data_IF_924304763513
#
_entry.id   IF_924304763513
#
_cell.length_a   1.000
_cell.length_b   1.000
_cell.length_c   1.000
_cell.angle_alpha   90.00
_cell.angle_beta   90.00
_cell.angle_gamma   90.00
#
_symmetry.space_group_name_H-M   'P 1'
#
loop_
_entity.id
_entity.type
_entity.pdbx_description
1 polymer ?
#
# COMPACT_ATOMS: atom_id res chain seq x y z
N UNK A 1 -19.90 -22.03 -11.67
CA UNK A 1 -19.37 -21.14 -12.41
C UNK A 1 -18.15 -20.25 -11.55
N UNK A 2 -16.93 -20.22 -12.69
CA UNK A 2 -15.99 -19.48 -11.81
C UNK A 2 -15.42 -18.25 -12.42
N UNK A 3 -14.36 -18.32 -11.68
CA UNK A 3 -13.24 -16.66 -12.18
C UNK A 3 -12.53 -17.30 -13.71
N UNK A 4 -12.91 -16.30 -14.80
CA UNK A 4 -12.71 -16.74 -16.31
C UNK A 4 -11.29 -15.73 -16.22
N UNK A 5 -9.89 -16.10 -16.43
CA UNK A 5 -9.20 -15.94 -16.75
C UNK A 5 -9.00 -15.34 -18.33
N UNK A 6 -9.80 -15.50 -18.67
CA UNK A 6 -9.57 -14.99 -20.51
C UNK A 6 -10.01 -13.62 -20.85
N UNK A 7 -11.25 -13.18 -19.34
CA UNK A 7 -11.74 -11.99 -19.64
C UNK A 7 -10.62 -10.84 -18.44
N UNK A 8 -11.18 -9.25 -18.94
CA UNK A 8 -10.75 -8.16 -18.12
C UNK A 8 -11.23 -8.51 -16.57
N UNK A 9 -10.21 -8.72 -15.60
CA UNK A 9 -10.87 -7.87 -14.32
C UNK A 9 -10.56 -7.09 -14.01
N UNK A 10 -10.95 -6.56 -12.60
CA UNK A 10 -10.62 -5.37 -11.78
C UNK A 10 -9.98 -6.24 -10.36
N UNK A 11 -8.87 -5.75 -9.84
CA UNK A 11 -8.42 -6.34 -8.58
C UNK A 11 -7.89 -4.79 -7.79
N UNK A 12 -7.88 -5.11 -6.38
CA UNK A 12 -8.05 -4.46 -5.56
C UNK A 12 -7.30 -5.12 -4.58
N UNK A 13 -6.00 -4.34 -3.93
CA UNK A 13 -5.15 -4.77 -2.65
C UNK A 13 -5.41 -3.50 -1.81
N UNK A 14 -6.23 -3.14 -0.67
CA UNK A 14 -5.99 -2.10 0.17
C UNK A 14 -5.59 -2.86 1.13
N UNK A 15 -4.88 -1.64 2.10
CA UNK A 15 -4.92 -2.28 3.47
C UNK A 15 -4.21 -3.94 3.84
N UNK A 16 -3.15 -4.24 2.46
CA UNK A 16 -3.03 -5.57 2.51
C UNK A 16 -1.44 -5.42 2.80
N UNK A 17 -0.45 -5.02 1.69
CA UNK A 17 0.48 -5.16 1.11
C UNK A 17 1.81 -5.02 2.79
N UNK A 18 1.44 -3.95 3.62
CA UNK A 18 2.03 -4.07 5.18
C UNK A 18 2.08 -4.97 5.64
N UNK A 19 1.34 -5.98 5.89
CA UNK A 19 1.13 -6.82 6.09
C UNK A 19 1.85 -8.32 5.93
N UNK A 20 2.10 -8.19 4.58
CA UNK A 20 2.69 -9.00 3.76
C UNK A 20 4.51 -9.29 4.14
N UNK A 21 5.12 -10.38 4.41
CA UNK A 21 6.63 -10.29 3.84
C UNK A 21 6.95 -9.68 1.87
N UNK A 22 7.81 -9.46 1.67
CA UNK A 22 8.32 -8.85 0.78
C UNK A 22 8.09 -9.83 -0.31
N UNK A 23 8.91 -10.98 -0.33
CA UNK A 23 8.40 -12.19 -1.45
C UNK A 23 7.17 -12.51 -1.42
N UNK A 24 6.26 -12.46 -0.25
CA UNK A 24 4.55 -12.93 -0.79
C UNK A 24 4.39 -11.67 -1.47
N UNK A 25 4.52 -10.21 -1.19
CA UNK A 25 4.05 -9.27 -2.30
C UNK A 25 4.23 -9.71 -3.74
N UNK A 26 5.74 -9.99 -3.80
CA UNK A 26 5.69 -10.21 -5.30
C UNK A 26 5.16 -11.82 -5.65
N UNK A 27 5.09 -12.65 -4.70
CA UNK A 27 3.90 -13.79 -4.77
C UNK A 27 2.94 -13.38 -5.36
N UNK A 28 2.01 -12.25 -4.63
CA UNK A 28 0.75 -12.23 -5.16
C UNK A 28 0.59 -11.67 -6.45
N UNK A 29 1.44 -10.91 -6.40
CA UNK A 29 1.45 -9.90 -8.07
C UNK A 29 1.70 -10.99 -8.94
N UNK A 30 2.83 -11.70 -8.66
CA UNK A 30 2.89 -12.94 -10.11
C UNK A 30 1.48 -13.63 -10.07
N UNK A 31 0.61 -14.10 -9.05
CA UNK A 31 -0.59 -14.63 -9.27
C UNK A 31 -1.65 -13.77 -9.63
N UNK A 32 -1.56 -12.63 -9.36
CA UNK A 32 -2.61 -12.12 -10.05
C UNK A 32 -2.18 -11.32 -11.71
N UNK A 33 -1.14 -11.29 -11.95
CA UNK A 33 -0.23 -11.41 -13.46
C UNK A 33 -0.63 -12.47 -14.52
N UNK A 34 -0.52 -13.75 -13.49
CA UNK A 34 -1.32 -15.07 -14.25
C UNK A 34 -2.13 -15.28 -15.18
N UNK A 35 -3.19 -15.01 -13.72
CA UNK A 35 -4.81 -14.69 -13.93
C UNK A 35 -5.18 -13.60 -14.91
N UNK A 36 -4.52 -12.30 -14.96
CA UNK A 36 -4.81 -11.40 -15.75
C UNK A 36 -4.99 -11.38 -17.37
N UNK A 37 -6.10 -11.31 -17.52
CA UNK A 37 -6.27 -10.56 -19.22
C UNK A 37 -5.50 -9.31 -20.04
N UNK A 38 -5.01 -9.11 -21.04
CA UNK A 38 -5.01 -8.14 -21.12
C UNK A 38 -6.47 -7.10 -21.14
N UNK A 39 -5.65 -5.66 -20.72
CA UNK A 39 -6.93 -4.77 -20.27
C UNK A 39 -7.12 -5.15 -18.75
N UNK A 40 -7.13 -5.76 -17.86
CA UNK A 40 -7.26 -6.14 -16.75
C UNK A 40 -6.77 -4.89 -16.03
N UNK A 41 -7.16 -4.69 -14.86
CA UNK A 41 -6.82 -3.54 -13.79
C UNK A 41 -6.57 -4.03 -12.64
N UNK A 42 -5.60 -3.40 -12.02
CA UNK A 42 -5.13 -3.53 -10.36
C UNK A 42 -4.71 -2.36 -9.83
N UNK A 43 -5.70 -1.93 -8.81
CA UNK A 43 -5.06 -0.89 -7.57
C UNK A 43 -5.22 -1.46 -6.35
N UNK A 44 -3.65 -0.71 -5.94
CA UNK A 44 -2.81 -1.10 -4.77
C UNK A 44 -2.44 0.00 -3.72
N UNK A 45 -3.23 -0.48 -2.52
CA UNK A 45 -2.01 0.36 -0.96
C UNK A 45 -0.67 0.27 -1.20
N UNK A 46 0.20 0.66 -1.82
CA UNK A 46 1.63 0.28 -1.52
C UNK A 46 2.16 1.47 -0.23
N UNK A 47 2.86 1.29 0.37
CA UNK A 47 3.77 2.05 2.00
C UNK A 47 5.10 1.99 1.51
N UNK A 48 5.76 3.38 1.18
CA UNK A 48 6.87 3.50 1.28
C UNK A 48 7.93 3.20 2.42
N UNK A 49 9.16 2.09 2.69
CA UNK A 49 9.58 2.34 3.38
C UNK A 49 10.13 3.17 4.59
N UNK A 50 9.60 3.27 5.22
CA UNK A 50 9.65 4.00 7.00
C UNK A 50 11.16 3.45 7.64
N UNK A 51 12.14 4.46 7.77
CA UNK A 51 13.03 4.43 9.00
C UNK A 51 12.26 3.85 10.27
N UNK A 52 12.83 2.93 10.62
CA UNK A 52 12.98 2.07 12.13
C UNK A 52 12.75 3.60 13.19
N UNK A 53 13.23 3.80 12.98
CA UNK A 53 13.14 5.61 14.53
C UNK A 53 11.66 5.97 14.22
N UNK A 54 11.46 6.20 13.02
CA UNK A 54 10.23 6.85 12.33
C UNK A 54 8.92 5.88 12.41
N UNK A 55 9.24 4.39 12.85
CA UNK A 55 7.80 3.99 13.20
C UNK A 55 7.99 3.46 14.63
N UNK A 56 9.06 4.03 15.67
CA UNK A 56 8.95 4.16 17.07
C UNK A 56 8.20 5.77 17.27
N UNK A 57 8.72 6.45 16.28
CA UNK A 57 7.41 7.65 16.57
C UNK A 57 6.32 7.63 16.47
N UNK A 58 5.89 6.76 15.25
CA UNK A 58 4.14 7.00 14.90
C UNK A 58 3.48 5.41 16.19
N UNK A 59 4.38 4.92 16.70
CA UNK A 59 3.78 3.72 18.04
C UNK A 59 3.51 4.22 18.84
N UNK A 60 4.97 5.81 18.85
CA UNK A 60 4.86 6.27 20.47
C UNK A 60 3.30 7.50 20.12
N UNK A 61 3.20 7.82 19.47
CA UNK A 61 2.36 8.99 19.08
C UNK A 61 0.95 8.22 19.34
N UNK A 62 0.59 6.83 18.25
CA UNK A 62 -0.54 6.15 18.41
C UNK A 62 -0.76 6.02 20.14
N UNK A 63 0.02 5.40 20.63
CA UNK A 63 -0.21 4.96 22.48
C UNK A 63 -0.52 6.14 23.04
N UNK A 64 0.40 7.48 22.96
CA UNK A 64 -0.69 8.71 23.22
C UNK A 64 -1.99 8.96 23.30
N UNK A 65 -2.38 8.74 21.58
CA UNK A 65 -3.47 8.92 21.43
C UNK A 65 -4.64 8.16 22.05
N UNK A 66 -4.22 6.77 21.94
CA UNK A 66 -5.26 5.47 22.79
C UNK A 66 -5.61 5.93 24.03
N UNK A 67 -4.24 6.11 24.80
CA UNK A 67 -4.59 6.43 25.98
C UNK A 67 -5.38 8.06 26.41
N UNK A 68 -5.18 8.83 25.81
CA UNK A 68 -6.16 9.83 25.87
C UNK A 68 -7.71 9.72 25.16
N UNK A 69 -8.01 8.68 24.57
CA UNK A 69 -9.30 8.66 24.11
C UNK A 69 -9.95 6.90 24.47
N UNK A 70 -9.56 6.60 25.25
CA UNK A 70 -9.23 5.10 26.72
C UNK A 70 -9.74 4.27 25.71
N UNK A 71 -9.27 3.88 24.57
CA UNK A 71 -9.33 2.80 23.86
C UNK A 71 -8.47 1.65 24.38
N UNK A 72 -9.02 0.17 25.03
CA UNK A 72 -8.45 -0.76 25.17
C UNK A 72 -7.38 -1.59 24.24
N UNK A 73 -6.29 -1.85 24.51
CA UNK A 73 -5.14 -1.91 23.69
C UNK A 73 -5.31 -4.02 23.75
N UNK A 74 -5.66 -4.53 22.78
CA UNK A 74 -5.36 -5.51 23.00
C UNK A 74 -4.67 -6.19 21.49
N UNK A 75 -4.00 -5.31 21.05
CA UNK A 75 -3.26 -5.75 19.20
C UNK A 75 -2.39 -4.46 19.28
N UNK A 76 -1.15 -4.76 19.29
CA UNK A 76 -0.18 -3.83 18.54
C UNK A 76 -0.14 -4.21 16.92
N UNK A 77 -0.82 -3.32 16.26
CA UNK A 77 -1.14 -3.11 14.70
C UNK A 77 0.47 -3.17 14.32
N UNK A 78 1.32 -2.24 14.89
CA UNK A 78 2.96 -1.82 14.53
C UNK A 78 3.22 -3.46 14.37
N UNK A 79 3.52 -4.71 14.98
CA UNK A 79 4.01 -5.84 15.03
C UNK A 79 3.39 -6.61 14.21
N UNK A 80 2.28 -6.51 14.11
CA UNK A 80 1.59 -6.94 12.47
C UNK A 80 2.51 -6.47 10.70
N UNK A 81 3.16 -5.66 11.14
CA UNK A 81 3.14 -4.99 9.36
C UNK A 81 5.10 -5.21 9.72
N UNK A 82 5.39 -5.60 8.17
CA UNK A 82 6.71 -6.48 7.71
C UNK A 82 7.46 -4.84 7.37
N UNK A 83 8.30 -4.66 7.78
CA UNK A 83 9.27 -3.53 6.88
C UNK A 83 10.73 -3.94 6.79
N UNK A 84 10.81 -4.44 5.04
CA UNK A 84 11.50 -5.08 4.85
C UNK A 84 12.53 -4.08 3.34
N UNK A 85 13.54 -3.91 3.70
CA UNK A 85 14.10 -2.24 2.84
C UNK A 85 14.55 -3.26 1.10
N UNK A 86 14.26 -4.97 1.07
CA UNK A 86 14.44 -5.23 -0.19
C UNK A 86 13.00 -5.30 -0.96
N UNK A 87 11.86 -5.14 -0.63
CA UNK A 87 10.54 -4.37 -0.85
C UNK A 87 10.51 -4.06 -1.89
N UNK A 88 10.27 -4.45 -3.52
CA UNK A 88 10.28 -3.91 -4.53
C UNK A 88 8.79 -2.63 -4.73
N UNK A 89 9.43 -1.59 -4.96
CA UNK A 89 8.47 -0.72 -5.42
C UNK A 89 7.12 -1.39 -6.32
N UNK A 90 5.66 -1.17 -5.89
CA UNK A 90 5.13 -1.40 -6.72
C UNK A 90 4.80 -1.10 -7.98
N UNK A 91 4.88 0.01 -8.49
CA UNK A 91 5.12 0.74 -9.58
C UNK A 91 6.14 -0.35 -10.84
N UNK A 92 7.14 -0.13 -10.28
CA UNK A 92 8.46 -0.69 -10.88
C UNK A 92 8.26 -1.95 -11.10
N UNK A 93 7.71 -2.87 -10.24
CA UNK A 93 7.66 -4.09 -10.37
C UNK A 93 6.29 -4.31 -11.09
N UNK A 94 5.42 -4.18 -11.21
CA UNK A 94 4.65 -3.76 -11.89
C UNK A 94 4.80 -3.17 -13.20
N UNK A 95 5.42 -2.63 -13.41
CA UNK A 95 6.16 -1.76 -15.08
C UNK A 95 6.94 -3.26 -15.22
N UNK A 96 7.66 -3.63 -14.75
CA UNK A 96 8.64 -4.44 -15.16
C UNK A 96 7.76 -6.02 -15.41
N UNK A 97 6.94 -6.54 -14.94
CA UNK A 97 6.25 -7.79 -15.58
C UNK A 97 4.79 -7.18 -16.22
N UNK A 98 4.34 -6.16 -17.12
CA UNK A 98 3.79 -6.23 -18.33
C UNK A 98 2.88 -5.35 -17.56
N UNK A 99 2.58 -4.25 -16.88
CA UNK A 99 1.61 -3.60 -16.85
C UNK A 99 2.00 -2.29 -17.10
N UNK A 100 1.19 -1.24 -17.86
CA UNK A 100 1.25 0.24 -17.44
C UNK A 100 0.50 0.38 -16.53
N UNK A 101 1.58 1.25 -15.34
CA UNK A 101 1.53 1.59 -13.61
C UNK A 101 2.22 2.66 -13.66
N UNK A 102 1.11 3.23 -12.79
CA UNK A 102 1.37 4.57 -11.96
C UNK A 102 0.87 4.74 -11.04
N UNK A 103 1.56 5.81 -9.66
CA UNK A 103 1.27 5.97 -8.66
C UNK A 103 1.00 7.41 -8.05
N UNK A 104 0.03 7.53 -7.45
CA UNK A 104 -0.48 8.81 -6.69
C UNK A 104 -0.21 8.69 -5.20
N UNK A 105 0.18 9.89 -4.62
CA UNK A 105 0.37 9.77 -3.12
C UNK A 105 -0.61 10.09 -2.74
N UNK A 106 -1.22 9.18 -1.82
CA UNK A 106 -2.26 9.74 -0.32
C UNK A 106 -2.69 11.54 -0.16
N UNK A 107 -1.18 11.75 -0.12
CA UNK A 107 -1.16 13.33 0.44
C UNK A 107 -1.78 14.22 -1.40
N UNK A 108 -1.23 14.01 -2.36
CA UNK A 108 -1.60 14.92 -3.22
C UNK A 108 -3.11 14.41 -4.34
N UNK A 109 -4.01 13.26 -3.41
CA UNK A 109 -5.38 13.10 -3.71
C UNK A 109 -6.03 13.48 -2.71
N UNK A 110 -5.67 13.77 -1.46
CA UNK A 110 -6.12 14.29 -0.58
C UNK A 110 -6.05 15.94 -0.87
N UNK A 111 -5.05 16.64 -1.36
CA UNK A 111 -5.07 17.60 -1.81
C UNK A 111 -6.08 17.98 -2.93
N UNK A 112 -5.91 17.16 -3.91
CA UNK A 112 -6.55 16.95 -5.04
C UNK A 112 -8.29 17.08 -4.83
N UNK A 113 -8.54 16.41 -3.56
CA UNK A 113 -9.69 16.13 -2.72
C UNK A 113 -10.31 17.60 -1.95
N UNK A 114 -9.40 18.33 -1.75
CA UNK A 114 -9.73 19.35 -0.64
C UNK A 114 -9.65 19.13 0.71
N UNK A 115 -9.05 17.52 1.03
CA UNK A 115 -9.47 17.01 2.43
C UNK A 115 -8.06 16.99 2.81
N UNK A 116 -7.07 17.55 2.55
CA UNK A 116 -6.12 17.63 3.35
C UNK A 116 -5.79 18.68 4.20
N UNK A 117 -5.35 18.52 5.40
CA UNK A 117 -5.12 19.91 6.78
C UNK A 117 -4.11 19.53 7.12
N UNK A 118 -3.74 20.57 7.12
CA UNK A 118 -2.27 21.13 7.56
C UNK A 118 -1.68 20.36 9.11
N UNK A 119 -0.84 19.30 8.74
CA UNK A 119 -0.30 18.61 10.00
C UNK A 119 1.28 19.28 10.37
N UNK A 120 1.20 19.28 11.28
CA UNK A 120 2.56 19.90 12.15
C UNK A 120 3.89 19.42 11.15
N UNK A 121 5.01 19.89 10.86
CA UNK A 121 5.48 19.56 9.32
C UNK A 121 6.43 18.29 9.75
N UNK A 122 7.06 17.81 11.03
CA UNK A 122 8.37 17.10 11.12
C UNK A 122 7.80 15.29 10.98
N UNK A 123 6.80 15.56 10.85
CA UNK A 123 5.99 13.86 11.05
C UNK A 123 5.39 13.01 9.76
N UNK A 124 4.77 13.61 9.16
CA UNK A 124 3.42 12.97 8.14
C UNK A 124 4.26 13.28 6.60
N UNK A 125 5.26 13.99 6.00
CA UNK A 125 5.82 14.30 5.13
C UNK A 125 5.74 12.72 4.34
N UNK A 126 6.29 11.77 4.78
CA UNK A 126 6.70 10.61 4.08
C UNK A 126 5.60 9.19 4.56
N UNK A 127 4.68 9.93 4.91
CA UNK A 127 3.54 8.80 6.23
C UNK A 127 2.80 7.92 5.55
N UNK A 128 2.45 8.32 4.26
CA UNK A 128 1.00 8.16 3.55
C UNK A 128 1.50 7.26 2.39
N UNK A 129 0.32 6.17 2.03
CA UNK A 129 0.79 5.09 0.84
C UNK A 129 0.56 5.66 -0.13
N UNK A 130 1.09 5.54 -0.97
CA UNK A 130 0.88 5.10 -2.43
C UNK A 130 -0.23 5.03 -3.20
N UNK A 131 -1.26 5.15 -3.53
CA UNK A 131 -2.06 4.37 -4.51
C UNK A 131 -1.78 4.04 -5.73
N UNK A 132 -1.50 2.79 -6.24
CA UNK A 132 -0.82 2.58 -7.47
C UNK A 132 -2.10 1.63 -8.53
N UNK A 133 -1.63 2.40 -9.78
CA UNK A 133 -3.04 1.80 -10.70
C UNK A 133 -2.21 1.10 -12.06
N UNK A 134 -2.43 0.44 -12.18
CA UNK A 134 -2.30 -0.44 -13.48
C UNK A 134 -3.09 -1.36 -14.03
N UNK A 135 -2.77 -0.94 -15.44
CA UNK A 135 -3.41 -1.54 -16.68
C UNK A 135 -2.35 -2.64 -17.44
N UNK A 136 -3.11 -4.09 -17.29
CA UNK A 136 -2.33 -4.79 -18.17
C UNK A 136 -2.02 -4.80 -19.67
N UNK A 137 -0.79 -5.02 -19.83
CA UNK A 137 -0.62 -4.60 -21.38
C UNK A 137 -0.85 -5.74 -22.48
N UNK A 138 -0.87 -5.78 -23.38
CA UNK A 138 -1.33 -6.53 -24.54
C UNK A 138 -0.05 -8.09 -24.47
#
# INVERSE_FOLDING_TARGET
>A
VGFDTTRPAAWLAEGLLMYLPADAQDGLFGQITTLSAPGSRLSVEAIRHHDEERRERMRERWQKMADDIGIERNVDIADLTYNDPDRADATEWLGAHGWDASGTSSTDEMRRLNRWTEVPEEDYQDGFSTFVIAQRTP
#
